data_IF_125216142768
#
_entry.id   IF_125216142768
#
_cell.length_a   1.000
_cell.length_b   1.000
_cell.length_c   1.000
_cell.angle_alpha   90.00
_cell.angle_beta   90.00
_cell.angle_gamma   90.00
#
_symmetry.space_group_name_H-M   'P 1'
#
loop_
_entity.id
_entity.type
_entity.pdbx_description
1 polymer ?
#
# COMPACT_ATOMS: atom_id res chain seq x y z
N UNK A 1 12.01 15.69 11.55
CA UNK A 1 12.21 14.23 11.23
C UNK A 1 11.64 13.09 12.31
N UNK A 2 10.76 12.09 11.82
CA UNK A 2 10.28 11.54 13.55
C UNK A 2 11.71 10.01 13.06
N UNK A 3 12.30 10.67 14.54
CA UNK A 3 13.14 9.28 14.99
C UNK A 3 12.26 8.11 15.22
N UNK A 4 12.40 7.02 14.27
CA UNK A 4 11.78 5.82 13.94
C UNK A 4 13.30 4.72 14.51
N UNK A 5 12.81 3.80 15.77
CA UNK A 5 13.48 3.28 16.94
C UNK A 5 14.78 2.42 15.55
N UNK A 6 13.59 1.51 14.70
CA UNK A 6 13.50 0.71 13.89
C UNK A 6 13.32 1.15 12.53
N UNK A 7 14.12 1.78 11.58
CA UNK A 7 13.60 1.91 10.16
C UNK A 7 12.88 1.06 9.26
N UNK A 8 13.29 -0.22 9.10
CA UNK A 8 12.76 -1.33 8.27
C UNK A 8 12.12 -1.94 9.09
N UNK A 9 11.59 -2.27 10.31
CA UNK A 9 10.17 -2.57 10.78
C UNK A 9 9.35 -1.68 10.78
N UNK A 10 9.65 -0.74 10.69
CA UNK A 10 8.22 0.64 9.96
C UNK A 10 7.80 0.01 8.58
N UNK A 11 8.87 0.08 8.25
CA UNK A 11 8.70 0.09 6.15
C UNK A 11 7.98 -0.86 6.47
N UNK A 12 8.24 -2.23 6.67
CA UNK A 12 7.64 -3.75 6.67
C UNK A 12 6.23 -2.98 6.75
N UNK A 13 5.87 -2.74 8.32
CA UNK A 13 4.78 -2.35 8.70
C UNK A 13 3.68 -1.23 7.56
N UNK A 14 3.89 -0.69 7.02
CA UNK A 14 4.16 -0.24 5.84
C UNK A 14 3.69 -0.15 5.07
N UNK A 15 4.49 -1.28 4.47
CA UNK A 15 4.35 -2.35 2.92
C UNK A 15 3.13 -3.12 3.34
N UNK A 16 2.94 -3.52 4.68
CA UNK A 16 1.85 -4.54 5.25
C UNK A 16 0.80 -3.86 5.06
N UNK A 17 0.21 -2.71 5.61
CA UNK A 17 -0.59 -1.79 5.62
C UNK A 17 -0.92 -1.76 4.08
N UNK A 18 -0.33 -1.41 2.98
CA UNK A 18 -0.07 -1.09 1.74
C UNK A 18 -0.54 -2.16 0.77
N UNK A 19 -0.17 -3.55 1.20
CA UNK A 19 -0.62 -4.34 0.56
C UNK A 19 -2.01 -4.88 0.99
N UNK A 20 -2.45 -4.54 1.83
CA UNK A 20 -3.62 -5.20 2.86
C UNK A 20 -4.58 -4.23 2.26
N UNK A 21 -4.67 -2.99 1.90
CA UNK A 21 -5.42 -1.80 1.04
C UNK A 21 -5.96 -2.23 -0.03
N UNK A 22 -4.76 -2.71 -0.89
CA UNK A 22 -4.60 -3.20 -2.43
C UNK A 22 -5.27 -4.54 -2.27
N UNK A 23 -5.54 -5.43 -1.49
CA UNK A 23 -6.55 -6.47 -1.40
C UNK A 23 -7.52 -6.28 -0.90
N UNK A 24 -7.62 -5.35 0.07
CA UNK A 24 -8.94 -4.69 0.22
C UNK A 24 -10.08 -3.59 -1.38
N UNK A 25 -9.24 -2.94 -1.78
CA UNK A 25 -9.50 -2.62 -3.09
C UNK A 25 -9.90 -3.79 -3.92
N UNK A 26 -9.10 -4.82 -4.02
CA UNK A 26 -9.58 -6.07 -4.96
C UNK A 26 -10.93 -6.81 -4.67
N UNK A 27 -10.89 -7.06 -3.23
CA UNK A 27 -12.03 -7.58 -2.46
C UNK A 27 -13.51 -6.55 -3.34
N UNK A 28 -13.51 -5.15 -2.80
CA UNK A 28 -14.33 -4.48 -3.57
C UNK A 28 -14.76 -4.54 -4.60
N UNK A 29 -13.59 -4.72 -5.60
CA UNK A 29 -14.11 -4.64 -7.01
C UNK A 29 -14.55 -6.19 -7.62
N UNK A 30 -14.35 -7.06 -6.39
CA UNK A 30 -15.48 -8.31 -6.75
C UNK A 30 -16.43 -7.94 -6.07
N UNK A 31 -17.02 -7.48 -5.14
CA UNK A 31 -18.35 -7.43 -4.78
C UNK A 31 -19.05 -6.25 -5.61
N UNK A 32 -18.71 -5.17 -5.66
CA UNK A 32 -19.30 -4.00 -7.12
C UNK A 32 -19.63 -3.85 -8.02
N UNK A 33 -19.72 -3.19 -8.64
CA UNK A 33 -20.45 -2.94 -10.24
C UNK A 33 -19.04 -2.18 -11.23
N UNK A 34 -18.64 -1.11 -9.92
CA UNK A 34 -17.80 -0.19 -10.38
C UNK A 34 -16.13 -1.25 -10.31
N UNK A 35 -16.45 -2.03 -10.90
CA UNK A 35 -14.93 -2.93 -10.74
C UNK A 35 -13.90 -2.08 -11.42
N UNK A 36 -13.89 -1.73 -12.52
CA UNK A 36 -12.57 -0.89 -13.23
C UNK A 36 -11.96 -0.30 -12.33
N UNK A 37 -12.93 0.52 -11.77
CA UNK A 37 -12.27 1.75 -10.99
C UNK A 37 -11.84 1.23 -9.37
N UNK A 38 -12.14 0.17 -9.36
CA UNK A 38 -11.65 -0.75 -8.41
C UNK A 38 -10.16 -0.92 -7.93
N UNK A 39 -10.19 -2.16 -9.54
CA UNK A 39 -9.06 -2.27 -9.67
C UNK A 39 -7.70 -1.83 -10.18
N UNK A 40 -8.63 -0.52 -10.77
CA UNK A 40 -7.20 0.82 -11.33
C UNK A 40 -6.36 1.37 -10.18
N UNK A 41 -7.76 1.23 -8.47
CA UNK A 41 -7.14 1.78 -7.38
C UNK A 41 -6.45 0.50 -7.04
N UNK A 42 -6.92 -0.60 -6.91
CA UNK A 42 -6.01 -2.05 -6.33
C UNK A 42 -4.26 -2.02 -6.88
N UNK A 43 -4.21 -1.67 -8.45
CA UNK A 43 -3.77 -1.92 -8.86
C UNK A 43 -2.22 -0.54 -8.85
N UNK A 44 -2.76 0.27 -8.50
CA UNK A 44 -2.21 1.70 -8.14
C UNK A 44 -1.41 1.38 -6.64
N UNK A 45 -2.25 1.14 -5.86
CA UNK A 45 -2.04 0.98 -4.51
C UNK A 45 -0.70 -0.15 -4.84
N UNK A 46 -1.00 -1.01 -5.38
CA UNK A 46 0.20 -2.33 -5.27
C UNK A 46 1.85 -1.69 -6.21
N UNK A 47 1.33 -1.32 -7.45
CA UNK A 47 2.55 -0.21 -7.41
C UNK A 47 3.46 0.70 -6.25
N UNK A 48 2.50 1.31 -5.78
CA UNK A 48 3.28 2.32 -4.53
C UNK A 48 3.36 1.47 -3.32
N UNK A 49 3.18 0.28 -3.44
CA UNK A 49 3.93 -0.58 -2.15
C UNK A 49 5.28 -1.22 -2.89
N UNK A 50 5.19 -1.23 -4.23
CA UNK A 50 6.31 -2.28 -4.73
C UNK A 50 7.12 -1.00 -4.80
N UNK A 51 7.02 0.05 -4.88
CA UNK A 51 8.14 1.11 -5.51
C UNK A 51 8.91 1.64 -4.15
N UNK A 52 8.27 0.86 -2.74
CA UNK A 52 8.77 1.55 -2.06
C UNK A 52 9.14 2.77 -1.73
N UNK A 53 9.52 3.51 -1.90
CA UNK A 53 9.60 4.79 -1.59
C UNK A 53 8.77 5.46 -0.46
N UNK A 54 9.30 5.73 0.23
CA UNK A 54 9.08 6.10 2.35
C UNK A 54 9.91 7.19 2.04
N UNK A 55 9.70 8.78 1.67
CA UNK A 55 10.61 9.95 1.91
C UNK A 55 10.96 10.32 3.26
N UNK A 56 9.48 9.45 4.37
CA UNK A 56 9.68 9.64 6.18
C UNK A 56 11.35 8.85 6.13
N UNK A 57 11.78 8.19 5.78
CA UNK A 57 12.79 7.00 6.17
C UNK A 57 13.67 6.70 5.09
N UNK A 58 14.43 7.62 5.51
CA UNK A 58 16.20 8.32 4.66
C UNK A 58 17.10 6.92 5.27
N UNK A 59 17.02 5.82 4.23
CA UNK A 59 18.61 5.55 4.74
C UNK A 59 19.68 5.83 5.16
#
# INVERSE_FOLDING_TARGET
MFQVRDPQKALRAIAFVRYGLAALFLLLALFREEKLLFLGLALLAFLMARTGYCPLIRR
#
